data_IF_159684339108
#
_entry.id   IF_159684339108
#
_cell.length_a   1.000
_cell.length_b   1.000
_cell.length_c   1.000
_cell.angle_alpha   90.00
_cell.angle_beta   90.00
_cell.angle_gamma   90.00
#
_symmetry.space_group_name_H-M   'P 1'
#
loop_
_entity.id
_entity.type
_entity.pdbx_description
1 polymer ?
#
# COMPACT_ATOMS: atom_id res chain seq x y z
N UNK A 1 -14.82 18.15 8.97
CA UNK A 1 -13.19 17.84 8.72
C UNK A 1 -12.32 19.42 8.50
N UNK A 2 -11.17 18.87 9.33
CA UNK A 2 -10.32 20.43 9.52
C UNK A 2 -9.77 19.87 7.99
N UNK A 3 -8.84 20.96 7.67
CA UNK A 3 -8.64 21.31 6.05
C UNK A 3 -7.16 20.00 6.39
N UNK A 4 -6.18 20.02 7.21
CA UNK A 4 -5.11 19.01 7.48
C UNK A 4 -5.90 17.50 7.70
N UNK A 5 -6.78 17.63 8.40
CA UNK A 5 -7.72 15.82 7.77
C UNK A 5 -7.81 15.71 6.89
N UNK A 6 -8.65 16.26 5.46
CA UNK A 6 -8.90 16.26 4.43
C UNK A 6 -7.33 16.13 3.41
N UNK A 7 -6.34 16.69 3.87
CA UNK A 7 -5.52 16.55 2.94
C UNK A 7 -4.00 15.00 3.80
N UNK A 8 -4.70 14.21 4.82
CA UNK A 8 -4.10 12.94 5.13
C UNK A 8 -4.96 12.35 4.11
N UNK A 9 -6.31 12.81 4.13
CA UNK A 9 -7.13 11.63 3.60
C UNK A 9 -7.15 11.22 1.85
N UNK A 10 -6.69 12.73 1.55
CA UNK A 10 -6.67 13.00 0.13
C UNK A 10 -5.51 11.74 -0.17
N UNK A 11 -3.97 11.88 0.42
CA UNK A 11 -3.40 11.45 0.41
C UNK A 11 -2.65 9.77 0.73
N UNK A 12 -3.70 9.24 1.71
CA UNK A 12 -3.94 7.77 1.78
C UNK A 12 -5.06 7.07 0.76
N UNK A 13 -5.73 8.07 0.02
CA UNK A 13 -6.48 7.60 -1.40
C UNK A 13 -5.28 7.51 -2.50
N UNK A 14 -4.30 8.52 -2.63
CA UNK A 14 -3.29 8.96 -3.86
C UNK A 14 -2.36 7.69 -3.78
N UNK A 15 -2.25 7.20 -2.55
CA UNK A 15 -0.99 6.23 -2.29
C UNK A 15 -1.98 4.67 -2.61
N UNK A 16 -3.07 4.40 -2.07
CA UNK A 16 -4.40 3.81 -2.33
C UNK A 16 -4.17 3.22 -3.73
N UNK A 17 -4.64 4.50 -4.50
CA UNK A 17 -4.49 4.80 -5.76
C UNK A 17 -3.15 4.17 -6.68
N UNK A 18 -2.01 4.67 -5.86
CA UNK A 18 -0.96 4.17 -6.61
C UNK A 18 -0.52 2.63 -6.53
N UNK A 19 -0.81 1.87 -5.31
CA UNK A 19 -0.81 0.57 -5.24
C UNK A 19 -1.52 -0.01 -6.26
N UNK A 20 -3.13 0.30 -6.30
CA UNK A 20 -3.83 -0.32 -7.28
C UNK A 20 -3.36 -0.01 -8.83
N UNK A 21 -2.91 0.60 -9.12
CA UNK A 21 -2.21 1.44 -10.47
C UNK A 21 -0.63 0.71 -10.87
N UNK A 22 0.10 0.27 -9.70
CA UNK A 22 0.93 -0.55 -9.92
C UNK A 22 0.48 -1.90 -10.80
N UNK A 23 -0.31 -2.43 -9.72
CA UNK A 23 -0.39 -3.78 -9.95
C UNK A 23 -1.55 -3.69 -11.47
N UNK A 24 -2.27 -3.10 -11.58
CA UNK A 24 -3.15 -2.75 -13.26
C UNK A 24 -2.09 -2.41 -14.62
N UNK A 25 -0.98 -2.33 -14.05
CA UNK A 25 -0.20 -1.81 -15.22
C UNK A 25 0.80 -2.68 -15.65
N UNK A 26 1.11 -3.31 -14.24
CA UNK A 26 2.14 -4.57 -14.31
C UNK A 26 0.99 -5.72 -15.26
N UNK A 27 0.17 -5.81 -14.80
CA UNK A 27 -0.77 -7.08 -15.70
C UNK A 27 -1.18 -7.10 -16.59
N UNK A 28 -0.82 -5.86 -17.46
CA UNK A 28 -0.78 -6.02 -18.78
C UNK A 28 0.76 -6.51 -19.64
N UNK A 29 1.72 -6.15 -18.58
CA UNK A 29 3.28 -6.55 -18.94
C UNK A 29 3.42 -8.29 -18.52
N UNK A 30 3.12 -8.87 -17.45
CA UNK A 30 3.19 -10.10 -16.56
C UNK A 30 2.06 -10.24 -16.27
N UNK A 31 1.92 -12.00 -16.26
CA UNK A 31 1.15 -12.72 -15.35
C UNK A 31 1.85 -13.14 -14.38
N UNK A 32 3.22 -13.22 -13.97
CA UNK A 32 3.93 -13.22 -12.67
C UNK A 32 3.08 -12.75 -11.40
N UNK A 33 2.78 -13.55 -10.54
CA UNK A 33 1.96 -13.04 -9.76
C UNK A 33 2.79 -12.46 -8.28
N UNK A 34 4.44 -13.11 -7.99
CA UNK A 34 5.39 -12.64 -7.48
C UNK A 34 5.33 -10.96 -7.62
N UNK A 35 5.84 -11.03 -9.05
CA UNK A 35 6.23 -9.17 -9.47
C UNK A 35 5.00 -8.23 -9.20
N UNK A 36 3.46 -9.02 -9.62
CA UNK A 36 2.49 -8.29 -9.34
C UNK A 36 2.06 -8.04 -7.92
N UNK A 37 2.52 -8.48 -6.51
CA UNK A 37 1.95 -8.66 -5.55
C UNK A 37 3.56 -7.80 -4.81
N UNK A 38 4.84 -7.46 -5.30
CA UNK A 38 5.45 -6.91 -4.88
C UNK A 38 5.73 -5.86 -4.14
N UNK A 39 4.51 -4.50 -4.52
CA UNK A 39 4.57 -3.77 -3.69
C UNK A 39 3.82 -4.31 -2.19
N UNK A 40 3.17 -5.43 -1.99
CA UNK A 40 2.30 -5.68 -1.18
C UNK A 40 3.10 -6.55 0.08
N UNK A 41 4.05 -7.24 -1.26
CA UNK A 41 5.38 -8.26 -0.37
C UNK A 41 6.23 -7.39 0.52
N UNK A 42 6.38 -6.43 0.04
CA UNK A 42 7.73 -5.40 0.77
C UNK A 42 7.07 -4.72 2.00
N UNK A 43 5.82 -4.18 1.45
CA UNK A 43 5.01 -3.26 2.95
C UNK A 43 4.69 -4.17 3.39
N UNK A 44 4.44 -5.60 3.15
CA UNK A 44 4.28 -6.61 4.63
C UNK A 44 5.89 -6.92 5.27
N UNK A 45 6.72 -6.57 4.74
CA UNK A 45 8.16 -6.68 5.66
C UNK A 45 8.25 -5.33 6.22
N UNK A 46 8.07 -3.91 5.64
CA UNK A 46 8.53 -2.53 6.09
C UNK A 46 7.45 -2.40 6.79
N UNK A 47 5.93 -2.74 7.21
CA UNK A 47 5.02 -2.13 8.26
C UNK A 47 5.93 -2.92 9.76
N UNK A 48 6.02 -4.40 9.67
CA UNK A 48 6.54 -4.57 11.13
C UNK A 48 7.95 -3.52 11.43
N UNK A 49 8.92 -3.46 10.63
CA UNK A 49 9.90 -2.61 10.65
C UNK A 49 9.68 -1.04 11.11
N UNK A 50 8.80 -0.37 10.60
CA UNK A 50 8.71 0.99 11.20
C UNK A 50 7.89 0.88 12.24
N UNK A 51 7.20 -0.25 12.63
CA UNK A 51 6.14 -0.25 14.13
C UNK A 51 7.50 -0.75 15.31
N UNK A 52 8.41 -1.43 14.56
CA UNK A 52 9.37 -1.99 15.59
C UNK A 52 9.76 -0.43 15.95
N UNK A 53 10.70 0.53 14.94
CA UNK A 53 11.55 1.53 15.14
C UNK A 53 10.28 2.22 16.26
N UNK A 54 9.30 2.82 16.25
CA UNK A 54 8.04 3.25 16.34
C UNK A 54 8.13 2.99 18.37
N UNK A 55 7.80 1.79 18.74
CA UNK A 55 7.63 1.45 19.88
C UNK A 55 8.91 0.92 20.83
N UNK A 56 10.46 1.02 20.02
CA UNK A 56 11.86 0.46 20.84
C UNK A 56 12.72 1.47 20.12
N UNK A 57 12.36 1.67 19.13
CA UNK A 57 13.44 3.03 18.76
C UNK A 57 13.77 4.16 19.91
N UNK A 58 14.75 4.80 20.34
CA UNK A 58 14.96 5.90 20.92
C UNK A 58 14.70 7.01 20.28
N UNK A 59 13.21 7.28 19.61
CA UNK A 59 12.76 8.61 18.91
C UNK A 59 12.22 10.05 19.56
N UNK A 60 12.99 10.97 19.42
CA UNK A 60 13.08 12.24 19.61
C UNK A 60 11.92 12.80 18.51
N UNK A 61 11.40 14.39 19.35
CA UNK A 61 10.42 14.95 19.01
C UNK A 61 9.39 14.13 18.32
N UNK A 62 9.11 14.66 16.71
CA UNK A 62 7.63 14.30 15.49
C UNK A 62 8.31 13.08 15.07
N UNK A 63 9.58 12.64 15.06
CA UNK A 63 9.55 11.00 14.59
C UNK A 63 8.85 9.66 15.06
N UNK A 64 7.99 9.64 15.75
CA UNK A 64 7.07 8.87 16.13
C UNK A 64 5.85 8.78 15.36
N UNK A 65 5.37 9.83 15.04
CA UNK A 65 3.88 10.51 13.98
C UNK A 65 4.62 10.52 12.77
N UNK A 66 5.69 10.86 12.20
CA UNK A 66 6.27 10.56 11.00
C UNK A 66 6.16 9.01 10.94
N UNK A 67 6.77 7.85 11.89
CA UNK A 67 6.87 6.27 11.43
C UNK A 67 5.21 6.23 11.28
N UNK A 68 4.44 6.49 12.28
CA UNK A 68 2.97 6.27 12.66
C UNK A 68 2.45 6.38 10.81
N UNK A 69 2.52 8.06 10.72
CA UNK A 69 1.77 8.32 8.88
C UNK A 69 2.52 7.54 7.94
N UNK A 70 3.91 7.10 8.00
CA UNK A 70 4.74 6.27 7.11
C UNK A 70 3.78 4.97 6.64
N UNK A 71 3.62 4.41 8.16
CA UNK A 71 3.34 2.79 8.10
C UNK A 71 1.58 2.67 7.82
N UNK A 72 0.77 3.87 7.64
CA UNK A 72 -0.71 4.57 7.32
C UNK A 72 -0.23 4.43 5.86
N UNK A 73 0.66 4.72 5.08
CA UNK A 73 1.13 5.03 3.54
C UNK A 73 1.43 3.84 2.98
N UNK A 74 2.14 2.59 3.86
CA UNK A 74 2.67 1.91 3.28
C UNK A 74 1.89 1.16 3.24
N UNK A 75 1.03 0.88 4.17
CA UNK A 75 -0.63 0.25 4.30
C UNK A 75 -1.29 0.43 3.13
N UNK A 76 -1.73 1.79 2.40
CA UNK A 76 -2.70 2.09 2.29
C UNK A 76 -2.06 1.69 0.65
N UNK A 77 -0.86 1.32 0.37
CA UNK A 77 -0.14 1.06 -1.08
C UNK A 77 -0.40 -0.68 -0.70
N UNK A 78 -0.20 -1.28 -0.11
CA UNK A 78 -0.68 -2.53 0.36
C UNK A 78 -1.84 -3.13 -0.31
N UNK A 79 -2.92 -2.18 0.81
CA UNK A 79 -4.54 -2.70 0.03
C UNK A 79 -4.62 -2.48 -1.02
N UNK A 80 -4.30 -1.25 -1.44
CA UNK A 80 -4.53 -0.84 -2.99
C UNK A 80 -4.30 -1.87 -4.00
N UNK A 81 -2.94 -2.68 -3.74
CA UNK A 81 -2.18 -3.65 -4.63
C UNK A 81 -2.60 -5.13 -4.50
N UNK A 82 -3.48 -5.12 -3.48
CA UNK A 82 -4.23 -6.67 -2.93
C UNK A 82 -5.53 -6.42 -3.89
N UNK A 83 -6.01 -5.04 -3.76
CA UNK A 83 -7.58 -5.09 -4.13
C UNK A 83 -7.83 -4.86 -5.41
N UNK A 84 -6.33 -4.45 -6.28
CA UNK A 84 -6.27 -4.15 -7.82
C UNK A 84 -6.30 -5.60 -8.47
N UNK A 85 -5.40 -6.52 -7.89
CA UNK A 85 -5.24 -8.00 -8.26
C UNK A 85 -5.97 -8.91 -7.77
N UNK A 86 -6.86 -8.71 -6.86
CA UNK A 86 -8.26 -9.79 -6.71
C UNK A 86 -9.08 -9.39 -7.71
N UNK A 87 -9.26 -8.14 -8.03
CA UNK A 87 -10.79 -7.50 -8.94
C UNK A 87 -9.62 -8.18 -10.65
N UNK A 88 -8.70 -8.24 -10.50
CA UNK A 88 -7.99 -8.34 -12.17
C UNK A 88 -8.49 -10.03 -12.07
N UNK A 89 -7.96 -10.85 -11.24
CA UNK A 89 -7.81 -12.33 -10.95
C UNK A 89 -9.59 -12.66 -11.19
N UNK A 90 -10.09 -11.75 -10.59
CA UNK A 90 -11.58 -12.21 -11.15
C UNK A 90 -12.35 -11.90 -12.40
N UNK A 91 -11.88 -11.00 -12.89
CA UNK A 91 -11.96 -10.13 -14.15
C UNK A 91 -11.20 -11.76 -15.28
N UNK A 92 -10.30 -11.94 -15.27
CA UNK A 92 -9.61 -13.03 -15.95
C UNK A 92 -10.46 -14.19 -16.39
N UNK A 93 -10.55 -14.81 -14.65
CA UNK A 93 -11.76 -16.18 -14.93
C UNK A 93 -13.11 -15.64 -15.17
N UNK A 94 -13.49 -14.90 -15.20
CA UNK A 94 -15.10 -14.65 -15.88
C UNK A 94 -14.78 -14.58 -17.69
N UNK A 95 -13.55 -14.30 -17.99
CA UNK A 95 -12.84 -14.24 -19.44
C UNK A 95 -12.85 -15.63 -19.71
N UNK A 96 -13.02 -16.62 -19.45
CA UNK A 96 -12.21 -18.27 -19.73
C UNK A 96 -13.43 -19.74 -19.01
N UNK A 97 -14.37 -18.72 -18.59
CA UNK A 97 -15.67 -19.51 -18.53
C UNK A 97 -16.79 -19.20 -19.08
#
# INVERSE_FOLDING_TARGET
MDNGTLRLFLYLLLFLAGGAAYSLLLSYFTKNWVLRYLPSLISLLLIPYLVYNMYFGNLEGFLPLAYFIFALTVFAVMVGNVLANLLFDRRQRKKTA
#
